data_IF_533367731746
#
_entry.id   IF_533367731746
#
_cell.length_a   1.000
_cell.length_b   1.000
_cell.length_c   1.000
_cell.angle_alpha   90.00
_cell.angle_beta   90.00
_cell.angle_gamma   90.00
#
_symmetry.space_group_name_H-M   'P 1'
#
loop_
_entity.id
_entity.type
_entity.pdbx_description
1 polymer ?
#
# COMPACT_ATOMS: atom_id res chain seq x y z
N UNK A 1 -29.48 -5.50 7.09
CA UNK A 1 -27.90 -5.42 6.46
C UNK A 1 -26.93 -4.79 7.33
N UNK A 2 -25.50 -5.34 7.95
CA UNK A 2 -24.93 -4.97 8.88
C UNK A 2 -23.50 -4.02 8.35
N UNK A 3 -23.67 -3.17 8.48
CA UNK A 3 -22.10 -2.14 7.58
C UNK A 3 -21.18 -2.62 8.12
N UNK A 4 -20.38 -3.60 7.25
CA UNK A 4 -18.90 -3.99 7.85
C UNK A 4 -18.46 -2.84 7.42
N UNK A 5 -17.95 -2.52 8.74
CA UNK A 5 -16.96 -1.23 8.64
C UNK A 5 -15.73 -1.70 8.38
N UNK A 6 -15.26 -1.97 7.15
CA UNK A 6 -13.55 -1.61 6.64
C UNK A 6 -12.76 -0.66 7.01
N UNK A 7 -11.80 -1.48 8.28
CA UNK A 7 -10.66 -0.79 9.02
C UNK A 7 -9.80 -0.57 8.20
N UNK A 8 -9.72 0.76 6.98
CA UNK A 8 -8.76 0.58 6.10
C UNK A 8 -7.53 1.11 6.50
N UNK A 9 -6.25 0.37 6.69
CA UNK A 9 -4.95 0.00 7.58
C UNK A 9 -4.41 0.76 6.52
N UNK A 10 -4.26 2.58 5.92
CA UNK A 10 -2.97 2.95 5.15
C UNK A 10 -1.62 2.80 6.29
N UNK A 11 -0.85 1.83 5.60
CA UNK A 11 0.46 1.83 6.16
C UNK A 11 1.46 2.11 5.15
N UNK A 12 1.33 3.76 5.81
CA UNK A 12 2.47 4.95 5.53
C UNK A 12 3.41 4.62 5.12
N UNK A 13 3.95 4.14 3.97
CA UNK A 13 6.02 4.20 4.15
C UNK A 13 6.37 5.62 3.66
N UNK A 14 7.46 5.87 3.85
CA UNK A 14 8.29 7.26 4.03
C UNK A 14 8.94 6.85 2.73
N UNK A 15 9.26 7.91 1.67
CA UNK A 15 9.90 7.82 1.06
C UNK A 15 11.01 9.25 0.73
N UNK A 16 12.18 9.37 1.28
CA UNK A 16 12.93 10.54 1.07
C UNK A 16 14.19 10.57 -0.09
N UNK A 17 13.76 10.66 -1.11
CA UNK A 17 14.62 10.76 -2.21
C UNK A 17 14.32 11.99 -3.39
N UNK A 18 15.36 12.31 -3.91
CA UNK A 18 15.59 13.17 -4.71
C UNK A 18 14.34 13.30 -5.98
N UNK A 19 13.70 14.26 -6.17
CA UNK A 19 12.55 14.88 -6.73
C UNK A 19 13.26 14.43 -8.30
N UNK A 20 12.13 14.05 -9.33
CA UNK A 20 12.00 14.20 -10.44
C UNK A 20 10.46 14.81 -10.16
N UNK A 21 10.47 16.17 -11.21
CA UNK A 21 9.10 17.22 -11.54
C UNK A 21 8.02 16.68 -11.06
N UNK A 22 7.63 15.50 -10.56
CA UNK A 22 5.93 14.92 -9.85
C UNK A 22 6.24 15.22 -8.27
N UNK A 23 4.99 16.05 -8.12
CA UNK A 23 5.57 16.85 -6.52
C UNK A 23 5.67 15.44 -5.45
N UNK A 24 6.02 15.87 -4.16
CA UNK A 24 6.41 14.69 -3.19
C UNK A 24 5.00 14.45 -2.89
N UNK A 25 3.66 14.72 -2.80
CA UNK A 25 2.59 14.29 -2.75
C UNK A 25 2.21 13.28 -3.81
N UNK A 26 2.32 13.47 -5.56
CA UNK A 26 2.18 12.82 -6.54
C UNK A 26 3.31 11.46 -6.34
N UNK A 27 4.18 11.65 -5.86
CA UNK A 27 5.73 10.53 -5.82
C UNK A 27 4.73 9.37 -4.45
N UNK A 28 4.72 9.87 -3.36
CA UNK A 28 4.59 9.06 -2.27
C UNK A 28 2.70 8.58 -2.18
N UNK A 29 1.98 9.11 -2.92
CA UNK A 29 0.48 7.93 -3.10
C UNK A 29 1.10 7.30 -4.11
N UNK A 30 1.89 7.71 -5.36
CA UNK A 30 2.18 6.42 -6.38
C UNK A 30 2.92 5.46 -5.53
N UNK A 31 3.99 6.08 -4.49
CA UNK A 31 4.53 4.75 -4.19
C UNK A 31 3.91 3.98 -3.33
N UNK A 32 2.55 4.47 -2.81
CA UNK A 32 1.92 3.35 -1.86
C UNK A 32 0.96 2.82 -2.78
N UNK A 33 0.57 3.15 -3.86
CA UNK A 33 -0.31 2.70 -4.73
C UNK A 33 0.40 1.45 -5.37
N UNK A 34 1.91 1.58 -5.66
CA UNK A 34 2.39 0.93 -6.55
C UNK A 34 2.94 -0.66 -5.38
N UNK A 35 3.17 -0.45 -4.27
CA UNK A 35 2.75 -1.83 -3.09
C UNK A 35 1.49 -1.99 -2.94
N UNK A 36 0.61 -1.45 -3.11
CA UNK A 36 -0.46 -2.28 -2.77
C UNK A 36 -0.34 -3.27 -4.29
N UNK A 37 -0.61 -2.70 -5.60
CA UNK A 37 -1.08 -3.20 -6.46
C UNK A 37 -0.01 -4.95 -6.84
N UNK A 38 1.26 -4.37 -6.06
CA UNK A 38 2.31 -5.50 -6.23
C UNK A 38 2.26 -6.53 -5.52
N UNK A 39 1.56 -6.16 -4.24
CA UNK A 39 0.70 -7.34 -2.95
C UNK A 39 -0.59 -7.89 -3.70
N UNK A 40 -1.28 -7.05 -4.21
CA UNK A 40 -2.23 -7.68 -5.45
C UNK A 40 -1.72 -8.86 -6.46
N UNK A 41 -1.11 -7.94 -7.40
CA UNK A 41 -0.90 -9.18 -7.98
C UNK A 41 -0.47 -10.21 -7.67
N UNK A 42 0.63 -10.38 -6.57
CA UNK A 42 1.24 -11.27 -6.34
C UNK A 42 0.48 -12.51 -5.56
N UNK A 43 -0.98 -12.06 -4.71
CA UNK A 43 -2.17 -12.79 -4.31
C UNK A 43 -2.90 -13.51 -5.97
N UNK A 44 -3.68 -12.56 -6.72
CA UNK A 44 -3.77 -12.66 -8.21
C UNK A 44 -2.81 -13.57 -8.74
N UNK A 45 -1.70 -13.64 -8.78
CA UNK A 45 -0.66 -14.36 -9.19
C UNK A 45 -0.61 -16.34 -8.05
N UNK A 46 -1.39 -16.21 -6.83
CA UNK A 46 -1.80 -17.30 -6.54
C UNK A 46 -0.18 -17.39 -5.12
N UNK A 47 0.48 -16.47 -4.83
CA UNK A 47 1.83 -16.65 -3.92
C UNK A 47 1.09 -16.86 -2.83
N UNK A 48 1.82 -17.43 -1.93
CA UNK A 48 0.56 -17.69 -0.52
C UNK A 48 1.03 -16.73 0.13
N UNK A 49 0.36 -16.18 1.15
CA UNK A 49 0.99 -15.10 2.05
C UNK A 49 2.39 -15.17 3.14
N UNK A 50 2.94 -16.33 3.44
CA UNK A 50 3.55 -16.74 3.96
C UNK A 50 5.16 -16.43 3.04
N UNK A 51 5.05 -16.50 1.97
CA UNK A 51 5.86 -16.69 1.05
C UNK A 51 6.05 -15.12 0.50
N UNK A 52 4.96 -14.18 0.87
CA UNK A 52 4.56 -13.22 0.02
C UNK A 52 5.79 -11.85 -0.01
N UNK A 53 6.25 -11.74 1.40
CA UNK A 53 7.59 -11.03 1.54
C UNK A 53 8.74 -11.27 0.65
N UNK A 54 8.86 -12.74 1.17
CA UNK A 54 9.99 -12.51 0.14
C UNK A 54 10.18 -12.84 -1.65
N UNK A 55 8.71 -12.92 -1.50
CA UNK A 55 8.67 -12.66 -3.22
C UNK A 55 9.01 -11.04 -3.43
N UNK A 56 8.16 -10.20 -2.75
CA UNK A 56 8.46 -8.87 -3.13
C UNK A 56 10.02 -8.33 -2.74
N UNK A 57 10.24 -8.75 -1.87
CA UNK A 57 11.77 -8.39 -1.64
C UNK A 57 12.79 -9.40 -3.10
N UNK A 58 12.52 -10.01 -3.04
CA UNK A 58 13.07 -10.78 -4.59
C UNK A 58 13.17 -9.76 -5.96
N UNK A 59 11.86 -9.44 -6.01
CA UNK A 59 11.24 -8.56 -7.39
C UNK A 59 11.74 -6.96 -6.76
N UNK A 60 11.72 -6.36 -5.95
CA UNK A 60 12.31 -5.33 -5.71
C UNK A 60 12.89 -5.29 -4.87
N UNK A 61 14.38 -5.70 -5.32
CA UNK A 61 15.33 -5.51 -4.16
C UNK A 61 16.16 -3.80 -3.67
N UNK A 62 15.04 -2.95 -4.24
CA UNK A 62 15.48 -1.62 -3.71
C UNK A 62 14.40 -0.81 -2.48
N UNK A 63 14.15 -1.93 -2.52
CA UNK A 63 13.03 -1.40 -1.36
C UNK A 63 13.71 -1.56 0.22
N UNK A 64 13.37 -0.92 0.82
CA UNK A 64 14.32 -0.75 2.26
C UNK A 64 14.04 -1.28 2.87
N UNK A 65 14.27 -1.90 3.77
CA UNK A 65 13.84 -2.79 5.08
C UNK A 65 12.47 -2.59 6.13
N UNK A 66 12.31 -1.19 6.07
CA UNK A 66 11.39 -0.53 6.55
C UNK A 66 10.30 -0.59 5.54
N UNK A 67 10.57 -0.43 4.47
CA UNK A 67 9.11 -1.00 3.67
C UNK A 67 8.32 -2.09 3.56
N UNK A 68 9.54 -3.29 3.32
CA UNK A 68 9.31 -4.30 3.64
C UNK A 68 8.86 -5.13 5.27
N UNK A 69 8.94 -4.51 5.77
CA UNK A 69 8.14 -4.65 7.35
C UNK A 69 7.23 -4.37 7.46
N UNK A 70 6.17 -3.26 6.18
CA UNK A 70 5.22 -2.89 6.25
C UNK A 70 3.98 -4.16 5.17
N UNK A 71 4.84 -4.79 5.03
CA UNK A 71 4.29 -5.88 3.74
C UNK A 71 3.81 -7.04 4.26
N UNK A 72 3.65 -7.22 5.96
CA UNK A 72 2.69 -8.00 6.49
C UNK A 72 0.96 -7.74 6.91
N UNK A 73 1.45 -6.37 7.07
CA UNK A 73 -0.01 -6.17 7.27
C UNK A 73 -0.73 -5.45 5.98
N UNK A 74 -0.05 -5.07 4.65
CA UNK A 74 -0.60 -5.02 3.71
C UNK A 74 -1.32 -6.59 3.32
N UNK A 75 -0.34 -7.62 3.26
CA UNK A 75 -1.18 -9.00 2.68
C UNK A 75 -2.19 -9.01 4.04
N UNK A 76 -2.23 -8.71 5.13
CA UNK A 76 -3.62 -9.21 6.07
C UNK A 76 -4.26 -8.79 5.56
N UNK A 77 -4.81 -7.08 4.77
CA UNK A 77 -5.46 -6.71 3.91
C UNK A 77 -6.00 -6.90 3.14
N UNK A 78 -5.55 -7.23 2.34
CA UNK A 78 -5.24 -7.86 0.49
C UNK A 78 -5.89 -9.59 0.65
N UNK A 79 -5.54 -9.75 1.87
CA UNK A 79 -5.86 -11.59 1.50
C UNK A 79 -7.39 -11.47 2.37
N UNK A 80 -7.63 -10.79 2.92
CA UNK A 80 -8.97 -10.64 3.67
C UNK A 80 -9.95 -10.69 2.50
N UNK A 81 -9.93 -9.86 1.61
CA UNK A 81 -11.10 -9.35 0.57
C UNK A 81 -11.15 -11.06 -0.22
N UNK A 82 -12.29 -11.07 -1.05
CA UNK A 82 -12.32 -12.01 -1.88
C UNK A 82 -11.50 -12.27 -2.93
N UNK A 83 -10.68 -13.45 -3.32
CA UNK A 83 -9.74 -13.40 -4.88
C UNK A 83 -10.93 -12.75 -6.04
N UNK A 84 -12.39 -13.27 -5.82
CA UNK A 84 -13.04 -12.52 -7.13
C UNK A 84 -12.83 -11.45 -6.89
N UNK A 85 -13.68 -10.95 -6.07
CA UNK A 85 -14.09 -9.40 -5.78
C UNK A 85 -12.26 -8.46 -6.20
N UNK A 86 -11.51 -9.12 -5.74
CA UNK A 86 -9.80 -8.65 -5.87
C UNK A 86 -9.91 -8.62 -7.47
N UNK A 87 -9.84 -9.19 -8.56
CA UNK A 87 -9.93 -9.12 -9.94
C UNK A 87 -10.57 -8.00 -10.09
N UNK A 88 -11.63 -7.78 -9.71
CA UNK A 88 -12.53 -6.54 -10.17
C UNK A 88 -12.27 -4.98 -10.00
N UNK A 89 -11.29 -5.28 -8.68
CA UNK A 89 -10.92 -3.82 -7.92
C UNK A 89 -9.34 -3.69 -8.57
N UNK A 90 -9.20 -2.58 -8.90
CA UNK A 90 -7.41 -1.89 -8.25
C UNK A 90 -7.12 -1.50 -7.39
N UNK A 91 -6.98 -1.97 -6.67
CA UNK A 91 -6.37 -1.45 -5.20
C UNK A 91 -5.21 0.02 -5.34
N UNK A 92 -4.29 -0.38 -6.37
CA UNK A 92 -3.47 0.96 -6.88
C UNK A 92 -4.30 1.84 -7.23
N UNK A 93 -4.78 1.88 -8.33
CA UNK A 93 -5.64 3.17 -8.62
C UNK A 93 -6.43 3.90 -7.59
N UNK A 94 -7.05 2.70 -6.52
CA UNK A 94 -8.09 3.34 -5.24
C UNK A 94 -7.15 3.90 -4.30
N UNK A 95 -6.36 3.25 -3.94
CA UNK A 95 -5.12 3.96 -3.36
C UNK A 95 -4.62 5.15 -3.65
N UNK A 96 -4.33 5.19 -4.68
CA UNK A 96 -3.59 6.23 -5.38
C UNK A 96 -4.83 8.15 -5.33
N UNK A 97 -6.21 7.08 -5.31
CA UNK A 97 -7.02 7.66 -5.33
C UNK A 97 -7.12 8.65 -3.59
N UNK A 98 -7.56 7.69 -3.23
CA UNK A 98 -7.44 8.21 -2.04
C UNK A 98 -6.21 8.70 -1.45
N UNK A 99 -4.95 8.49 -1.28
CA UNK A 99 -4.11 9.17 -0.40
C UNK A 99 -3.74 10.43 -1.03
N UNK A 100 -4.47 11.11 -2.51
CA UNK A 100 -4.24 12.34 -3.24
C UNK A 100 -5.55 13.06 -2.85
N UNK A 101 -6.50 12.38 -2.19
CA UNK A 101 -7.94 13.55 -1.53
C UNK A 101 -7.75 13.79 -0.43
N UNK A 102 -7.16 12.47 0.63
CA UNK A 102 -6.29 12.72 1.82
C UNK A 102 -5.80 13.07 2.26
N UNK A 103 -4.48 13.67 1.51
CA UNK A 103 -3.50 14.33 1.78
C UNK A 103 -2.93 14.97 2.75
N UNK A 104 -3.83 15.86 2.96
CA UNK A 104 -3.28 17.02 3.79
C UNK A 104 -3.98 16.12 5.31
N UNK A 105 -4.82 15.72 5.37
CA UNK A 105 -5.31 14.90 6.37
C UNK A 105 -4.17 14.02 7.07
N UNK A 106 -3.82 13.19 6.24
CA UNK A 106 -2.59 11.97 6.33
C UNK A 106 -1.68 13.08 6.61
N UNK A 107 -0.70 14.32 6.37
CA UNK A 107 0.29 14.93 6.71
C UNK A 107 -0.20 15.34 8.35
N UNK A 108 -1.14 15.70 8.70
CA UNK A 108 -1.26 15.92 9.84
C UNK A 108 -1.59 15.57 10.63
N UNK A 109 -2.08 14.05 10.74
CA UNK A 109 -2.32 12.27 11.55
C UNK A 109 -0.31 12.54 11.67
N UNK A 110 0.25 12.17 11.14
CA UNK A 110 1.51 12.10 10.76
C UNK A 110 2.46 12.94 12.05
N UNK A 111 2.03 14.19 11.61
CA UNK A 111 2.88 15.27 12.65
C UNK A 111 2.25 15.50 14.07
N UNK A 112 0.88 15.04 14.87
CA UNK A 112 0.64 14.49 15.73
C UNK A 112 1.30 13.36 16.46
N UNK A 113 1.42 12.09 15.68
CA UNK A 113 1.91 10.71 16.29
C UNK A 113 3.53 11.10 16.11
N UNK A 114 4.14 12.56 15.43
CA UNK A 114 5.68 12.46 15.77
C UNK A 114 5.74 13.13 17.20
N UNK A 115 4.85 13.70 17.86
CA UNK A 115 5.11 14.15 18.74
C UNK A 115 5.05 13.92 20.28
#
# INVERSE_FOLDING_TARGET
>A
MKPIAVALTAALVMTSGPARAVSEKEADCQFQANLLSTVQKARLNGVSKDKLTDVIKASNPDLSESVLAAVPAIADHVYSINRKELKDVDLGAATKAQCLENWDQIQAMKKTVKN
#
